data_IF_516415773696
#
_entry.id   IF_516415773696
#
_cell.length_a   1.000
_cell.length_b   1.000
_cell.length_c   1.000
_cell.angle_alpha   90.00
_cell.angle_beta   90.00
_cell.angle_gamma   90.00
#
_symmetry.space_group_name_H-M   'P 1'
#
loop_
_entity.id
_entity.type
_entity.pdbx_description
1 polymer ?
#
# COMPACT_ATOMS: atom_id res chain seq x y z
N UNK A 1 -78.48 27.55 82.95
CA UNK A 1 -77.29 26.50 82.94
C UNK A 1 -78.31 25.02 82.59
N UNK A 2 -79.33 24.82 82.25
CA UNK A 2 -80.31 23.91 82.11
C UNK A 2 -79.78 23.42 80.45
N UNK A 3 -80.24 24.37 79.52
CA UNK A 3 -80.06 24.31 77.88
C UNK A 3 -78.49 24.09 77.70
N UNK A 4 -77.36 24.27 77.74
CA UNK A 4 -75.83 23.78 77.94
C UNK A 4 -76.12 22.66 78.36
N UNK A 5 -76.75 21.96 79.51
CA UNK A 5 -76.39 20.62 79.78
C UNK A 5 -77.63 19.82 78.89
N UNK A 6 -78.82 20.50 77.97
CA UNK A 6 -79.09 19.49 77.48
C UNK A 6 -78.72 19.07 75.93
N UNK A 7 -78.26 20.60 75.09
CA UNK A 7 -76.92 20.54 74.29
C UNK A 7 -75.91 19.41 74.77
N UNK A 8 -75.22 19.44 75.66
CA UNK A 8 -74.35 18.45 75.97
C UNK A 8 -74.92 16.85 75.92
N UNK A 9 -75.64 16.80 76.24
CA UNK A 9 -76.63 15.69 76.75
C UNK A 9 -76.90 15.17 75.20
N UNK A 10 -77.53 15.79 74.40
CA UNK A 10 -77.57 15.74 73.03
C UNK A 10 -76.50 15.32 72.00
N UNK A 11 -75.76 16.11 72.17
CA UNK A 11 -74.23 15.79 71.68
C UNK A 11 -73.80 14.41 72.40
N UNK A 12 -74.00 14.51 73.52
CA UNK A 12 -73.33 12.56 74.03
C UNK A 12 -74.20 12.00 73.62
N UNK A 13 -75.22 12.13 72.83
CA UNK A 13 -76.41 10.78 72.27
C UNK A 13 -76.49 10.89 71.28
N UNK A 14 -76.09 11.65 70.72
CA UNK A 14 -75.54 11.87 68.86
C UNK A 14 -74.04 10.92 68.97
N UNK A 15 -73.51 11.43 69.97
CA UNK A 15 -71.73 10.21 69.95
C UNK A 15 -72.12 8.65 70.97
N UNK A 16 -73.14 8.90 71.51
CA UNK A 16 -73.67 7.29 71.75
C UNK A 16 -74.58 6.36 70.13
N UNK A 17 -74.61 7.10 69.27
CA UNK A 17 -75.46 6.53 68.33
C UNK A 17 -74.51 5.30 67.70
N UNK A 18 -74.83 4.01 67.66
CA UNK A 18 -73.57 3.04 67.44
C UNK A 18 -73.22 2.64 66.07
N UNK A 19 -74.35 3.28 65.52
CA UNK A 19 -73.99 3.46 63.86
C UNK A 19 -73.08 4.37 63.37
N UNK A 20 -73.54 5.91 63.75
CA UNK A 20 -72.17 6.39 63.80
C UNK A 20 -71.12 6.55 64.25
N UNK A 21 -70.60 5.65 65.22
CA UNK A 21 -69.20 5.30 66.18
C UNK A 21 -68.78 3.76 65.14
N UNK A 22 -69.52 3.05 64.48
CA UNK A 22 -69.07 2.38 63.97
C UNK A 22 -68.55 2.60 62.04
N UNK A 23 -69.30 3.38 62.02
CA UNK A 23 -69.21 4.42 60.63
C UNK A 23 -67.51 4.62 60.96
N UNK A 24 -67.59 5.78 62.04
CA UNK A 24 -66.01 6.35 62.35
C UNK A 24 -65.01 5.21 62.31
N UNK A 25 -65.03 4.27 63.16
CA UNK A 25 -64.12 3.14 63.17
C UNK A 25 -64.09 2.59 61.81
N UNK A 26 -64.70 1.94 61.22
CA UNK A 26 -64.71 2.03 59.42
C UNK A 26 -63.85 2.78 58.84
N UNK A 27 -63.84 3.85 58.76
CA UNK A 27 -63.90 4.82 58.18
C UNK A 27 -61.92 4.89 58.50
N UNK A 28 -61.72 5.18 59.96
CA UNK A 28 -60.22 5.04 60.49
C UNK A 28 -60.19 4.20 60.06
N UNK A 29 -60.42 2.74 60.09
CA UNK A 29 -59.60 1.72 59.67
C UNK A 29 -59.09 1.56 57.95
N UNK A 30 -60.22 1.89 57.45
CA UNK A 30 -60.17 2.08 55.91
C UNK A 30 -58.88 3.07 55.83
N UNK A 31 -58.64 3.87 56.34
CA UNK A 31 -57.83 5.44 56.15
C UNK A 31 -56.25 4.85 56.51
N UNK A 32 -56.63 3.85 58.10
CA UNK A 32 -55.14 3.16 58.05
C UNK A 32 -54.43 1.86 57.34
N UNK A 33 -55.40 1.79 56.43
CA UNK A 33 -54.92 0.79 55.67
C UNK A 33 -54.61 1.11 54.18
N UNK A 34 -55.47 2.05 53.79
CA UNK A 34 -54.82 2.71 52.28
C UNK A 34 -53.25 3.82 52.87
N UNK A 35 -52.92 4.14 53.91
CA UNK A 35 -51.97 5.03 54.57
C UNK A 35 -51.09 4.02 54.18
N UNK A 36 -51.18 2.47 54.59
CA UNK A 36 -50.21 1.17 54.90
C UNK A 36 -50.17 0.44 53.17
N UNK A 37 -50.97 0.78 52.22
CA UNK A 37 -50.78 0.58 50.73
C UNK A 37 -49.88 1.48 50.29
N UNK A 38 -50.00 3.02 50.78
CA UNK A 38 -49.48 3.78 50.06
C UNK A 38 -48.01 4.34 50.44
N UNK A 39 -47.88 3.78 51.57
CA UNK A 39 -46.46 4.19 52.14
C UNK A 39 -45.85 2.80 51.53
N UNK A 40 -46.20 1.35 51.26
CA UNK A 40 -45.64 0.51 50.83
C UNK A 40 -45.36 0.60 48.92
N UNK A 41 -46.36 1.61 48.14
CA UNK A 41 -45.85 1.63 46.75
C UNK A 41 -45.03 3.04 47.05
N UNK A 42 -44.86 3.51 47.64
CA UNK A 42 -44.03 4.59 48.03
C UNK A 42 -42.78 4.33 48.24
N UNK A 43 -42.50 3.02 48.89
CA UNK A 43 -41.23 2.46 49.81
C UNK A 43 -40.67 2.21 48.17
N UNK A 44 -41.76 0.90 47.64
CA UNK A 44 -41.18 0.28 46.49
C UNK A 44 -40.78 1.13 45.27
N UNK A 45 -41.40 2.34 45.20
CA UNK A 45 -40.53 3.80 43.96
C UNK A 45 -39.53 4.05 44.31
N UNK A 46 -39.17 4.66 46.10
CA UNK A 46 -37.92 4.71 46.47
C UNK A 46 -36.69 3.77 45.84
N UNK A 47 -36.93 2.41 46.53
CA UNK A 47 -36.03 1.36 45.95
C UNK A 47 -35.84 1.40 44.44
N UNK A 48 -36.72 1.36 43.51
CA UNK A 48 -36.58 1.14 42.04
C UNK A 48 -35.97 2.60 41.43
N UNK A 49 -36.31 3.88 42.37
CA UNK A 49 -35.09 4.92 41.94
C UNK A 49 -33.96 5.16 42.21
N UNK A 50 -33.35 4.32 43.44
CA UNK A 50 -32.22 3.95 43.63
C UNK A 50 -31.38 2.92 42.52
N UNK A 51 -32.40 2.27 42.24
CA UNK A 51 -31.72 0.91 41.65
C UNK A 51 -31.30 1.58 39.89
N UNK A 52 -32.59 2.79 39.44
CA UNK A 52 -32.35 3.63 37.78
C UNK A 52 -31.17 4.98 38.33
N UNK A 53 -31.01 5.22 39.28
CA UNK A 53 -29.60 5.60 39.78
C UNK A 53 -28.28 4.76 39.84
N UNK A 54 -28.41 3.78 39.85
CA UNK A 54 -26.96 3.06 40.09
C UNK A 54 -26.99 2.55 38.58
N UNK A 55 -28.21 1.99 37.84
CA UNK A 55 -27.98 1.69 36.25
C UNK A 55 -27.43 3.14 35.84
N UNK A 56 -27.86 4.15 35.71
CA UNK A 56 -27.41 5.32 35.20
C UNK A 56 -26.17 5.30 35.05
N UNK A 57 -25.69 5.39 36.54
CA UNK A 57 -23.75 5.78 36.73
C UNK A 57 -23.22 4.84 35.84
N UNK A 58 -23.74 3.31 35.60
CA UNK A 58 -22.84 2.27 35.59
C UNK A 58 -23.07 2.49 33.76
N UNK A 59 -24.18 2.97 33.09
CA UNK A 59 -24.17 3.00 31.61
C UNK A 59 -23.40 4.65 30.97
N UNK A 60 -23.27 5.32 32.24
CA UNK A 60 -22.52 6.79 32.16
C UNK A 60 -20.91 6.27 32.40
N UNK A 61 -20.42 5.14 33.05
CA UNK A 61 -19.50 4.19 32.75
C UNK A 61 -18.96 4.15 31.98
N UNK A 62 -19.49 2.86 31.13
CA UNK A 62 -19.40 2.04 29.78
C UNK A 62 -19.46 3.10 28.89
N UNK A 63 -20.21 4.23 28.57
CA UNK A 63 -20.27 5.23 27.83
C UNK A 63 -19.03 5.59 27.49
N UNK A 64 -18.17 6.20 28.75
CA UNK A 64 -17.04 7.29 28.75
C UNK A 64 -15.81 6.36 28.77
N UNK A 65 -15.80 4.48 28.74
CA UNK A 65 -14.65 3.70 28.64
C UNK A 65 -14.92 3.42 27.05
N UNK A 66 -16.23 3.29 26.41
CA UNK A 66 -16.63 3.29 24.74
C UNK A 66 -15.69 4.45 24.34
N UNK A 67 -16.09 5.91 24.77
CA UNK A 67 -15.67 6.75 24.29
C UNK A 67 -14.21 7.38 24.22
N UNK A 68 -13.71 6.74 25.20
CA UNK A 68 -11.98 6.98 25.55
C UNK A 68 -11.57 5.55 24.41
N UNK A 69 -11.93 4.34 24.37
CA UNK A 69 -11.22 3.35 23.50
C UNK A 69 -11.43 3.67 21.81
N UNK A 70 -12.92 4.45 21.63
CA UNK A 70 -12.60 5.03 20.34
C UNK A 70 -11.74 6.32 20.09
N UNK A 71 -11.76 7.05 20.61
CA UNK A 71 -10.47 8.10 20.40
C UNK A 71 -8.95 7.61 20.50
N UNK A 72 -8.82 6.58 21.41
CA UNK A 72 -7.14 5.19 21.22
C UNK A 72 -7.27 5.04 20.23
N UNK A 73 -8.65 4.59 19.57
CA UNK A 73 -8.30 3.71 18.34
C UNK A 73 -8.14 5.05 16.79
N UNK A 74 -8.68 5.64 16.68
CA UNK A 74 -8.67 6.79 16.16
C UNK A 74 -7.31 7.63 15.85
N UNK A 75 -6.89 7.63 17.26
CA UNK A 75 -5.17 8.19 17.24
C UNK A 75 -4.30 7.12 16.24
N UNK A 76 -4.25 5.81 16.69
CA UNK A 76 -3.54 4.51 16.01
C UNK A 76 -3.92 4.45 14.71
N UNK A 77 -4.87 4.93 14.35
CA UNK A 77 -5.40 4.81 12.65
C UNK A 77 -5.22 6.22 11.93
N UNK A 78 -5.15 7.19 12.89
CA UNK A 78 -4.31 8.20 12.09
C UNK A 78 -2.63 8.15 11.89
N UNK A 79 -1.78 7.45 13.03
CA UNK A 79 -0.74 6.97 13.08
C UNK A 79 -0.22 6.32 11.89
N UNK A 80 -0.70 5.34 11.47
CA UNK A 80 -0.74 4.50 10.67
C UNK A 80 -1.31 4.50 9.17
N UNK A 81 -2.20 5.62 8.98
CA UNK A 81 -2.39 6.79 7.79
C UNK A 81 -1.32 7.75 7.90
N UNK A 82 -0.42 7.78 8.17
CA UNK A 82 0.37 8.91 8.19
C UNK A 82 1.80 8.29 7.45
N UNK A 83 1.93 7.10 8.58
CA UNK A 83 2.98 5.68 8.22
C UNK A 83 3.10 5.37 6.30
N UNK A 84 1.40 5.01 6.56
CA UNK A 84 1.12 4.76 4.48
C UNK A 84 1.43 5.87 3.74
N UNK A 85 1.43 6.87 3.98
CA UNK A 85 1.01 8.17 3.23
C UNK A 85 2.88 8.05 3.32
N UNK A 86 3.53 8.13 4.23
CA UNK A 86 5.19 8.26 4.32
C UNK A 86 5.97 7.40 3.05
N UNK A 87 5.40 6.19 2.90
CA UNK A 87 5.65 5.12 2.08
C UNK A 87 5.41 5.25 0.80
N UNK A 88 3.90 5.96 0.60
CA UNK A 88 3.22 6.13 -0.31
C UNK A 88 4.68 6.77 -1.37
N UNK A 89 4.56 8.31 -0.43
CA UNK A 89 5.82 9.22 -1.21
C UNK A 89 7.21 8.37 -1.44
N UNK A 90 7.84 7.94 -0.80
CA UNK A 90 8.68 6.80 -0.70
C UNK A 90 8.74 5.87 -2.09
N UNK A 91 8.22 5.38 -2.47
CA UNK A 91 7.20 4.22 -3.87
C UNK A 91 7.82 5.40 -4.59
N UNK A 92 6.97 6.56 -4.92
CA UNK A 92 7.09 7.81 -5.72
C UNK A 92 8.62 7.68 -6.18
N UNK A 93 8.93 8.37 -4.69
CA UNK A 93 10.66 8.19 -5.02
C UNK A 93 11.34 8.19 -5.52
N UNK A 94 11.48 6.63 -5.60
CA UNK A 94 12.02 5.15 -5.76
C UNK A 94 11.59 5.11 -7.27
N UNK A 95 10.61 5.02 -7.42
CA UNK A 95 10.07 4.89 -9.19
C UNK A 95 10.52 6.02 -10.15
N UNK A 96 10.81 7.33 -9.40
CA UNK A 96 11.40 7.89 -10.08
C UNK A 96 13.41 8.13 -10.02
N UNK A 97 13.71 7.90 -9.49
CA UNK A 97 15.10 7.28 -9.26
C UNK A 97 15.41 5.97 -10.35
N UNK A 98 14.02 4.77 -10.39
CA UNK A 98 14.49 3.77 -10.79
C UNK A 98 14.52 4.41 -12.49
N UNK A 99 13.59 5.36 -12.98
CA UNK A 99 13.59 5.65 -14.10
C UNK A 99 14.72 6.13 -14.52
N UNK A 100 15.25 7.15 -13.90
CA UNK A 100 16.60 7.68 -13.83
C UNK A 100 17.34 7.10 -14.27
N UNK A 101 17.76 6.02 -13.44
CA UNK A 101 18.66 4.97 -13.56
C UNK A 101 18.64 4.17 -15.36
N UNK A 102 16.86 3.65 -15.62
CA UNK A 102 17.00 3.25 -16.97
C UNK A 102 17.24 3.92 -17.57
N UNK A 103 17.52 5.22 -18.34
CA UNK A 103 17.79 6.08 -18.80
C UNK A 103 19.48 6.09 -18.90
N UNK A 104 20.37 6.32 -17.66
CA UNK A 104 21.27 6.25 -17.87
C UNK A 104 21.77 5.10 -17.98
N UNK A 105 21.42 4.00 -17.69
CA UNK A 105 21.74 2.42 -18.63
C UNK A 105 21.98 2.39 -20.37
N UNK A 106 20.31 3.00 -21.04
CA UNK A 106 20.39 3.39 -21.88
C UNK A 106 21.41 4.23 -22.96
N UNK A 107 21.67 5.28 -21.87
CA UNK A 107 22.97 6.08 -22.53
C UNK A 107 24.03 5.75 -22.32
N UNK A 108 24.44 4.51 -21.22
CA UNK A 108 25.95 4.15 -21.39
C UNK A 108 25.91 3.10 -22.30
N UNK A 109 24.66 2.13 -22.91
CA UNK A 109 25.32 1.37 -23.54
C UNK A 109 25.74 1.97 -25.01
N UNK A 110 24.81 2.98 -25.10
CA UNK A 110 24.29 3.62 -26.67
C UNK A 110 26.32 3.99 -26.44
N UNK A 111 26.61 4.72 -25.68
CA UNK A 111 27.49 5.58 -24.94
C UNK A 111 29.26 3.68 -25.47
N UNK A 112 29.05 2.89 -25.11
CA UNK A 112 29.44 1.52 -24.93
C UNK A 112 29.44 1.57 -26.58
N UNK A 113 28.43 1.33 -27.46
CA UNK A 113 28.56 0.52 -28.99
C UNK A 113 28.97 1.70 -29.82
N UNK A 114 28.91 3.14 -29.16
CA UNK A 114 29.60 3.81 -30.37
C UNK A 114 31.29 3.87 -29.79
N UNK A 115 32.11 3.66 -28.61
CA UNK A 115 33.38 3.55 -28.60
C UNK A 115 33.40 2.30 -29.20
N UNK A 116 32.73 1.38 -29.48
CA UNK A 116 32.96 -0.71 -29.90
C UNK A 116 33.29 -0.55 -31.62
N UNK A 117 32.40 0.62 -31.98
CA UNK A 117 32.27 1.00 -32.90
C UNK A 117 33.60 1.87 -33.86
N UNK A 118 34.39 2.91 -33.03
CA UNK A 118 35.27 3.58 -32.90
C UNK A 118 36.37 2.36 -32.77
N UNK A 119 36.70 1.41 -32.12
CA UNK A 119 37.66 0.82 -31.78
C UNK A 119 37.57 -0.19 -33.19
N UNK A 120 36.50 -0.70 -33.81
CA UNK A 120 36.62 -1.48 -34.45
C UNK A 120 37.16 -0.99 -36.23
N UNK A 121 36.99 0.66 -36.00
CA UNK A 121 37.75 1.09 -37.24
C UNK A 121 38.83 1.53 -36.79
N UNK A 122 39.21 1.69 -35.69
CA UNK A 122 40.87 2.29 -35.57
C UNK A 122 41.60 0.73 -36.06
N UNK A 123 40.66 -0.69 -35.24
CA UNK A 123 41.59 -1.76 -35.35
C UNK A 123 41.35 -2.11 -36.64
N UNK A 124 40.89 -1.67 -38.04
CA UNK A 124 41.09 -2.05 -39.08
C UNK A 124 42.49 -2.36 -39.66
N UNK A 125 43.33 -2.80 -39.59
CA UNK A 125 44.71 -3.71 -40.19
C UNK A 125 44.43 -2.62 -41.13
N UNK A 126 45.63 -2.28 -41.85
CA UNK A 126 45.96 -0.96 -42.79
C UNK A 126 46.01 -2.01 -43.97
N UNK A 127 45.78 -1.53 -45.52
CA UNK A 127 45.52 -2.36 -46.67
C UNK A 127 46.97 -2.81 -46.98
N UNK A 128 48.51 -2.59 -46.69
CA UNK A 128 49.36 -3.40 -46.13
C UNK A 128 49.56 -4.27 -45.36
N UNK A 129 48.92 -4.16 -44.03
CA UNK A 129 48.91 -5.67 -43.15
C UNK A 129 48.00 -6.29 -43.34
N UNK A 130 47.02 -6.21 -44.23
CA UNK A 130 46.16 -7.30 -44.12
C UNK A 130 46.15 -8.20 -45.60
N UNK A 131 47.22 -7.47 -46.76
CA UNK A 131 47.96 -7.74 -47.71
C UNK A 131 49.18 -8.74 -47.72
N UNK A 132 50.26 -8.50 -46.54
CA UNK A 132 51.38 -9.14 -45.95
C UNK A 132 50.74 -10.64 -45.41
N UNK A 133 49.61 -10.52 -44.39
CA UNK A 133 49.20 -11.50 -43.72
C UNK A 133 48.32 -12.42 -44.92
N UNK A 134 47.75 -11.95 -45.80
CA UNK A 134 47.23 -12.95 -46.85
C UNK A 134 48.06 -13.33 -47.77
N UNK A 135 49.41 -13.01 -48.12
CA UNK A 135 50.46 -13.07 -48.98
C UNK A 135 51.32 -14.32 -48.01
N UNK A 136 51.18 -14.35 -46.61
CA UNK A 136 52.19 -14.68 -45.75
C UNK A 136 51.69 -15.79 -45.64
N UNK A 137 50.12 -15.90 -45.30
CA UNK A 137 49.46 -17.03 -44.30
C UNK A 137 48.89 -18.26 -44.81
N UNK A 138 48.35 -17.62 -46.24
CA UNK A 138 47.93 -18.08 -47.47
C UNK A 138 48.66 -18.65 -48.50
N UNK A 139 49.46 -18.49 -48.73
CA UNK A 139 50.60 -18.45 -49.70
C UNK A 139 49.81 -17.39 -50.77
N UNK A 140 49.32 -16.40 -50.98
CA UNK A 140 49.20 -16.44 -52.30
C UNK A 140 49.94 -15.04 -52.85
N UNK A 141 50.57 -15.69 -54.12
CA UNK A 141 51.11 -14.08 -54.59
C UNK A 141 50.49 -13.37 -55.65
N UNK A 142 50.33 -12.11 -56.20
CA UNK A 142 49.82 -11.49 -57.14
C UNK A 142 50.80 -11.18 -58.02
N UNK A 143 50.32 -11.59 -59.48
CA UNK A 143 51.40 -11.22 -60.67
C UNK A 143 50.75 -10.72 -61.74
N UNK A 144 51.45 -9.33 -62.07
CA UNK A 144 50.86 -8.96 -62.90
C UNK A 144 51.71 -9.21 -64.77
N UNK A 145 50.81 -9.91 -65.37
CA UNK A 145 51.43 -9.91 -66.61
C UNK A 145 50.69 -10.19 -67.93
N UNK A 146 51.03 -9.82 -69.02
CA UNK A 146 50.23 -9.30 -70.45
C UNK A 146 49.17 -8.85 -70.59
N UNK A 147 49.05 -7.82 -69.22
CA UNK A 147 47.92 -6.73 -69.36
C UNK A 147 46.89 -6.93 -68.48
N UNK A 148 47.00 -8.39 -67.90
CA UNK A 148 46.51 -9.00 -66.90
C UNK A 148 46.43 -9.25 -65.72
N UNK A 149 45.86 -9.47 -64.32
CA UNK A 149 45.81 -9.83 -63.16
C UNK A 149 45.89 -10.93 -62.54
N UNK A 150 46.76 -11.59 -62.12
CA UNK A 150 46.56 -13.00 -61.70
C UNK A 150 46.63 -13.27 -59.85
N UNK A 151 45.96 -14.06 -59.62
CA UNK A 151 46.17 -14.28 -58.10
C UNK A 151 46.66 -15.97 -58.08
N UNK A 152 47.88 -16.25 -57.50
CA UNK A 152 48.59 -17.48 -57.26
C UNK A 152 48.70 -18.41 -55.81
N UNK A 153 47.84 -19.21 -55.69
CA UNK A 153 47.72 -19.78 -54.14
C UNK A 153 48.46 -20.87 -54.10
N UNK A 154 49.78 -20.49 -53.97
CA UNK A 154 50.34 -21.90 -53.17
C UNK A 154 50.04 -22.70 -51.71
N UNK A 155 49.64 -24.16 -52.20
CA UNK A 155 49.28 -24.74 -50.82
C UNK A 155 50.39 -25.92 -50.17
N UNK A 156 51.50 -25.11 -49.21
CA UNK A 156 52.95 -25.21 -49.13
C UNK A 156 52.74 -26.91 -48.34
N UNK A 157 51.41 -27.55 -48.16
CA UNK A 157 51.30 -28.66 -48.02
C UNK A 157 51.56 -29.80 -48.64
N UNK A 158 50.78 -29.74 -49.59
CA UNK A 158 50.65 -30.64 -51.21
C UNK A 158 51.56 -29.97 -51.94
N UNK A 159 52.22 -28.88 -51.75
CA UNK A 159 52.62 -28.55 -53.26
C UNK A 159 52.17 -28.38 -54.89
N UNK A 160 50.66 -27.69 -54.86
CA UNK A 160 49.73 -27.82 -55.12
C UNK A 160 49.82 -25.73 -55.74
N UNK A 161 49.62 -25.58 -57.00
CA UNK A 161 49.86 -24.12 -57.40
C UNK A 161 48.48 -23.75 -57.86
N UNK A 162 47.62 -23.10 -57.68
CA UNK A 162 46.22 -22.62 -58.12
C UNK A 162 46.45 -21.24 -58.60
N UNK A 163 46.53 -21.18 -59.91
CA UNK A 163 46.48 -19.82 -60.37
C UNK A 163 45.02 -19.34 -60.93
N UNK A 164 44.54 -17.98 -60.57
CA UNK A 164 43.42 -17.25 -60.97
C UNK A 164 43.48 -16.28 -61.95
N UNK A 165 42.64 -15.96 -62.81
CA UNK A 165 42.79 -14.53 -63.33
C UNK A 165 41.41 -13.64 -62.54
N UNK A 166 42.15 -12.79 -61.98
CA UNK A 166 41.61 -11.91 -61.50
C UNK A 166 40.70 -10.52 -61.92
N UNK A 167 41.03 -10.90 -63.33
CA UNK A 167 40.64 -9.47 -64.37
C UNK A 167 41.29 -8.53 -64.42
N UNK A 168 41.20 -7.34 -65.06
CA UNK A 168 42.21 -5.86 -65.22
C UNK A 168 41.51 -4.96 -64.49
N UNK A 169 40.29 -5.03 -64.05
CA UNK A 169 38.93 -4.15 -63.91
C UNK A 169 39.03 -3.54 -62.07
N UNK A 170 39.89 -5.27 -61.16
CA UNK A 170 39.60 -4.99 -60.09
C UNK A 170 40.84 -4.56 -59.28
N UNK A 171 41.03 -3.75 -58.40
CA UNK A 171 42.10 -3.50 -57.67
C UNK A 171 42.60 -4.46 -56.64
N UNK A 172 43.62 -4.53 -56.31
CA UNK A 172 44.31 -5.20 -55.19
C UNK A 172 43.86 -4.93 -53.70
N UNK A 173 43.42 -3.45 -53.81
CA UNK A 173 43.09 -2.79 -52.86
C UNK A 173 41.63 -3.15 -52.54
N UNK A 174 40.77 -3.38 -53.29
CA UNK A 174 39.20 -3.71 -53.34
C UNK A 174 38.97 -5.35 -52.81
N UNK A 175 39.96 -6.14 -53.47
CA UNK A 175 39.70 -7.42 -53.01
C UNK A 175 40.44 -7.74 -51.48
N UNK A 176 41.08 -7.03 -50.67
CA UNK A 176 41.90 -7.19 -49.92
C UNK A 176 41.23 -6.44 -48.73
N UNK A 177 40.37 -5.39 -49.10
CA UNK A 177 39.38 -4.59 -48.47
C UNK A 177 37.70 -6.02 -48.34
N UNK A 178 37.65 -6.30 -49.69
CA UNK A 178 36.79 -7.16 -49.06
C UNK A 178 36.54 -8.60 -48.67
N UNK A 179 37.65 -9.21 -48.59
CA UNK A 179 38.18 -9.84 -47.82
C UNK A 179 38.13 -9.82 -46.27
N UNK A 180 38.51 -8.34 -45.83
CA UNK A 180 38.39 -7.83 -44.32
C UNK A 180 36.88 -8.16 -43.96
N UNK A 181 35.80 -6.80 -44.96
CA UNK A 181 34.64 -7.28 -44.05
C UNK A 181 33.75 -8.22 -44.47
N UNK A 182 34.33 -9.47 -44.36
CA UNK A 182 33.65 -10.58 -44.58
C UNK A 182 34.23 -12.08 -43.22
N UNK A 183 35.15 -11.09 -42.56
CA UNK A 183 35.99 -11.70 -41.14
C UNK A 183 35.01 -10.70 -40.42
#
# INVERSE_FOLDING_TARGET
MEEAKTLLQDLCEKFKNPVEKNILVALDSQRKEERMKMEAVTKALQENVQLFKKKNIQLEGEVRKYSYTHSKKNDAFMEINNEKLKLAKKIVELEDENEKIKVGIIATDKGIQEKEERLRTLSRPSFNEIYLEIVKGFGIEFLEGDGRKFCRIKNRKISDVFTIDIGSDISMFEITNAIWEKI
#
